data_IF_955931789096
#
_entry.id   IF_955931789096
#
_cell.length_a   1.000
_cell.length_b   1.000
_cell.length_c   1.000
_cell.angle_alpha   90.00
_cell.angle_beta   90.00
_cell.angle_gamma   90.00
#
_symmetry.space_group_name_H-M   'P 1'
#
loop_
_entity.id
_entity.type
_entity.pdbx_description
1 polymer ?
#
# COMPACT_ATOMS: atom_id res chain seq x y z
N UNK A 1 72.78 27.16 21.51
CA UNK A 1 71.47 27.77 20.96
C UNK A 1 71.05 27.03 19.61
N UNK A 2 70.11 25.94 19.28
CA UNK A 2 68.54 25.74 19.80
C UNK A 2 68.44 24.58 18.95
N UNK A 3 68.08 23.02 19.68
CA UNK A 3 67.76 22.44 18.50
C UNK A 3 66.19 22.32 18.32
N UNK A 4 65.88 22.29 17.26
CA UNK A 4 64.64 22.77 16.69
C UNK A 4 64.25 20.89 15.90
N UNK A 5 63.45 20.56 16.73
CA UNK A 5 62.54 19.27 16.62
C UNK A 5 61.36 19.41 15.78
N UNK A 6 61.15 19.56 14.50
CA UNK A 6 59.87 19.56 13.74
C UNK A 6 59.24 18.12 13.59
N UNK A 7 58.13 17.67 14.66
CA UNK A 7 57.27 16.77 14.77
C UNK A 7 56.11 17.22 13.50
N UNK A 8 56.75 16.18 12.56
CA UNK A 8 56.06 15.80 11.62
C UNK A 8 54.55 15.05 12.53
N UNK A 9 53.61 15.64 12.25
CA UNK A 9 52.03 15.00 12.56
C UNK A 9 51.45 14.64 11.26
N UNK A 10 51.30 12.67 11.02
CA UNK A 10 51.02 12.42 10.46
C UNK A 10 49.35 12.53 10.59
N UNK A 11 48.45 13.28 9.68
CA UNK A 11 47.22 12.83 9.82
C UNK A 11 46.77 11.34 8.76
N UNK A 12 46.85 10.38 9.40
CA UNK A 12 45.94 8.87 9.19
C UNK A 12 44.78 9.33 9.14
N UNK A 13 44.14 9.38 7.93
CA UNK A 13 42.61 9.12 7.69
C UNK A 13 42.59 7.86 7.72
N UNK A 14 42.00 7.75 9.12
CA UNK A 14 41.16 5.96 9.45
C UNK A 14 39.72 6.17 8.82
N UNK A 15 39.98 5.45 7.60
CA UNK A 15 38.79 5.36 6.69
C UNK A 15 38.53 4.12 7.61
N UNK A 16 37.31 4.60 7.95
CA UNK A 16 36.67 3.92 8.98
C UNK A 16 35.61 3.12 7.73
N UNK A 17 35.41 1.60 7.60
CA UNK A 17 34.70 0.85 6.62
C UNK A 17 33.04 1.27 6.73
N UNK A 18 32.57 1.99 6.18
CA UNK A 18 31.25 1.90 5.73
C UNK A 18 30.46 0.78 6.25
N UNK A 19 29.65 0.88 7.83
CA UNK A 19 28.74 -0.17 7.97
C UNK A 19 28.01 -0.74 6.87
N UNK A 20 27.53 -1.97 6.38
CA UNK A 20 26.26 -1.69 5.85
C UNK A 20 25.35 -1.50 6.02
N UNK A 21 24.42 -0.29 5.95
CA UNK A 21 23.07 -0.60 7.14
C UNK A 21 22.61 -1.82 6.93
N UNK A 22 22.10 -2.98 8.08
CA UNK A 22 20.97 -3.47 7.86
C UNK A 22 19.63 -3.12 7.45
N UNK A 23 19.53 -3.00 6.46
CA UNK A 23 18.50 -2.75 5.35
C UNK A 23 17.21 -3.46 6.43
N UNK A 24 16.29 -2.40 7.47
CA UNK A 24 15.32 -2.95 7.99
C UNK A 24 14.81 -4.19 8.24
N UNK A 25 14.25 -4.65 8.84
CA UNK A 25 13.80 -5.74 8.50
C UNK A 25 12.33 -5.79 8.50
N UNK A 26 12.06 -4.34 8.30
CA UNK A 26 10.51 -3.40 8.03
C UNK A 26 10.36 -3.15 6.57
N UNK A 27 11.92 -3.37 5.80
CA UNK A 27 11.47 -3.15 4.47
C UNK A 27 11.55 -4.25 3.64
N UNK A 28 11.06 -5.60 4.05
CA UNK A 28 10.84 -6.67 3.08
C UNK A 28 9.16 -6.79 3.05
N UNK A 29 9.19 -7.66 1.68
CA UNK A 29 7.54 -8.45 2.05
C UNK A 29 7.71 -9.18 2.89
N UNK A 30 6.35 -8.96 3.85
CA UNK A 30 6.21 -10.79 4.74
C UNK A 30 5.06 -11.51 4.07
N UNK A 31 5.55 -13.00 5.19
CA UNK A 31 3.85 -13.22 4.55
C UNK A 31 4.01 -14.02 6.10
N UNK A 32 3.03 -13.73 6.90
CA UNK A 32 2.82 -14.19 7.93
C UNK A 32 1.70 -15.43 8.16
N UNK A 33 1.76 -16.40 8.84
CA UNK A 33 0.90 -17.49 8.75
C UNK A 33 0.12 -17.82 10.09
N UNK A 34 -0.98 -18.45 10.45
CA UNK A 34 -1.89 -18.59 11.61
C UNK A 34 -1.21 -18.81 12.88
N UNK A 35 0.13 -19.52 12.64
CA UNK A 35 0.85 -20.23 14.11
C UNK A 35 1.77 -18.74 13.95
N UNK A 36 1.84 -17.84 13.52
CA UNK A 36 3.04 -16.94 13.79
C UNK A 36 4.03 -16.94 13.29
N UNK A 37 4.73 -17.74 12.58
CA UNK A 37 5.68 -17.86 11.57
C UNK A 37 5.68 -16.97 10.46
N UNK A 38 6.87 -16.65 10.58
CA UNK A 38 7.18 -15.09 9.25
C UNK A 38 8.08 -15.26 7.80
N UNK A 39 7.45 -15.44 6.76
CA UNK A 39 8.66 -15.92 5.60
C UNK A 39 8.74 -14.39 5.10
N UNK A 40 9.99 -13.82 5.48
CA UNK A 40 10.71 -12.88 3.80
C UNK A 40 10.40 -13.52 2.75
N UNK A 41 9.76 -12.84 1.43
CA UNK A 41 9.63 -13.14 0.42
C UNK A 41 10.57 -12.04 -0.37
N UNK A 42 11.79 -12.42 -0.95
CA UNK A 42 12.39 -11.83 -1.98
C UNK A 42 11.10 -11.48 -3.30
N UNK A 43 11.60 -10.18 -3.74
CA UNK A 43 10.71 -9.76 -5.27
C UNK A 43 11.84 -10.79 -6.20
N UNK A 44 12.65 -11.64 -6.24
CA UNK A 44 13.19 -12.34 -7.07
C UNK A 44 13.21 -13.70 -7.29
N UNK A 45 13.25 -14.73 -7.98
CA UNK A 45 13.25 -15.84 -8.06
C UNK A 45 11.60 -16.83 -7.47
N UNK A 46 11.68 -17.75 -7.47
CA UNK A 46 10.72 -18.59 -7.17
C UNK A 46 10.94 -19.73 -6.02
N UNK A 47 9.54 -19.64 -5.21
CA UNK A 47 9.96 -20.58 -3.96
C UNK A 47 8.74 -21.14 -3.97
N UNK A 48 8.17 -22.18 -3.35
CA UNK A 48 7.37 -23.12 -2.95
C UNK A 48 6.54 -22.51 -1.71
N UNK A 49 5.25 -21.95 -1.24
CA UNK A 49 4.93 -21.54 0.33
C UNK A 49 4.42 -23.20 0.73
N UNK A 50 5.05 -23.38 1.86
CA UNK A 50 4.54 -24.78 2.33
C UNK A 50 4.10 -24.58 3.64
N UNK A 51 2.89 -25.50 3.93
CA UNK A 51 2.57 -25.05 5.35
C UNK A 51 3.71 -26.22 6.44
N UNK A 52 3.81 -26.28 7.48
CA UNK A 52 4.39 -27.23 8.92
C UNK A 52 4.68 -28.17 8.53
N UNK A 53 3.99 -29.27 7.68
CA UNK A 53 3.92 -30.33 7.03
C UNK A 53 4.79 -30.57 5.96
N UNK A 54 5.11 -29.33 4.99
CA UNK A 54 5.81 -29.63 4.22
C UNK A 54 4.84 -29.65 2.92
N UNK A 55 3.24 -29.24 3.24
CA UNK A 55 2.53 -29.48 1.90
C UNK A 55 2.54 -28.35 1.04
N UNK A 56 2.57 -28.21 -0.22
CA UNK A 56 2.75 -27.20 -0.93
C UNK A 56 1.22 -26.42 -0.78
N UNK A 57 0.77 -25.23 -0.64
CA UNK A 57 -0.11 -23.87 -0.38
C UNK A 57 -0.21 -23.02 -1.33
N UNK A 58 1.04 -22.70 -2.34
CA UNK A 58 1.32 -21.86 -2.92
C UNK A 58 2.64 -21.68 -3.47
N UNK A 59 2.57 -20.69 -4.32
CA UNK A 59 3.90 -20.48 -5.29
C UNK A 59 3.90 -18.65 -5.30
N UNK A 60 5.52 -18.83 -4.98
CA UNK A 60 5.65 -17.36 -5.25
C UNK A 60 6.38 -17.24 -6.07
N UNK A 61 6.09 -16.30 -7.24
CA UNK A 61 7.11 -15.94 -8.27
C UNK A 61 6.97 -14.67 -8.63
N UNK A 62 8.46 -13.98 -8.75
CA UNK A 62 8.98 -12.57 -8.81
C UNK A 62 8.09 -11.93 -7.96
N UNK A 63 7.07 -10.74 -8.34
CA UNK A 63 6.41 -9.96 -7.50
C UNK A 63 5.23 -10.45 -7.27
N UNK A 64 4.74 -12.44 -7.19
CA UNK A 64 3.51 -12.49 -7.02
C UNK A 64 3.29 -13.48 -6.53
N UNK A 65 2.77 -13.98 -5.69
CA UNK A 65 2.21 -14.97 -4.66
C UNK A 65 0.96 -15.79 -5.36
N UNK A 66 0.66 -17.07 -5.59
CA UNK A 66 -0.33 -17.79 -6.22
C UNK A 66 -1.06 -18.74 -5.07
N UNK A 67 -2.43 -18.84 -5.18
CA UNK A 67 -2.83 -19.88 -4.50
C UNK A 67 -3.81 -20.66 -5.02
N UNK A 68 -3.61 -20.59 -6.37
CA UNK A 68 -5.18 -21.27 -7.20
C UNK A 68 -5.33 -22.43 -6.94
N UNK A 69 -3.78 -23.57 -6.70
CA UNK A 69 -4.00 -24.85 -6.80
C UNK A 69 -3.85 -25.24 -5.54
N UNK A 70 -4.26 -24.58 -4.53
CA UNK A 70 -4.05 -25.42 -3.00
C UNK A 70 -5.17 -26.06 -3.01
N UNK A 71 -5.20 -27.27 -2.45
CA UNK A 71 -6.56 -28.24 -1.78
C UNK A 71 -6.71 -27.68 -1.24
N UNK A 72 -8.02 -27.47 -0.66
CA UNK A 72 -9.10 -27.27 0.42
C UNK A 72 -9.35 -28.36 0.94
N UNK A 73 -8.59 -28.66 2.56
CA UNK A 73 -8.80 -29.18 3.16
C UNK A 73 -8.22 -29.03 4.79
N UNK A 74 -9.62 -28.78 5.23
CA UNK A 74 -9.51 -28.71 6.51
C UNK A 74 -9.96 -27.43 7.79
N UNK A 75 -9.36 -26.85 8.22
CA UNK A 75 -9.60 -25.70 9.10
C UNK A 75 -9.54 -24.45 8.63
N UNK A 76 -10.08 -23.27 8.36
CA UNK A 76 -10.14 -21.77 7.88
C UNK A 76 -8.57 -21.69 8.85
N UNK A 77 -7.76 -21.13 7.80
CA UNK A 77 -6.07 -20.55 8.31
C UNK A 77 -6.27 -19.61 7.90
N UNK A 78 -5.66 -18.18 8.11
CA UNK A 78 -5.49 -17.09 7.47
C UNK A 78 -4.32 -16.95 7.42
N UNK A 79 -3.18 -16.37 6.87
CA UNK A 79 -2.02 -15.78 6.01
C UNK A 79 -2.07 -13.85 6.70
N UNK A 80 -1.62 -13.07 6.46
CA UNK A 80 -1.34 -12.03 6.70
C UNK A 80 0.21 -12.01 5.53
N UNK A 81 -0.27 -10.78 4.72
CA UNK A 81 0.50 -10.53 3.48
C UNK A 81 1.17 -8.93 4.01
N UNK A 82 2.27 -8.21 3.89
CA UNK A 82 2.59 -7.18 4.79
C UNK A 82 3.71 -6.69 3.52
N UNK A 83 3.02 -5.31 3.33
CA UNK A 83 3.95 -4.30 1.98
C UNK A 83 4.48 -3.60 2.59
N UNK A 84 6.30 -3.45 2.80
CA UNK A 84 6.31 -1.82 3.36
C UNK A 84 6.29 -0.93 1.96
N UNK A 85 6.32 0.07 2.65
CA UNK A 85 7.00 1.64 2.10
C UNK A 85 7.67 1.31 0.76
N UNK A 86 7.59 1.81 -0.21
CA UNK A 86 8.16 1.44 -1.61
C UNK A 86 8.11 0.65 -2.42
N UNK A 87 7.53 -0.34 -2.14
CA UNK A 87 7.07 -2.12 -2.87
C UNK A 87 5.72 -2.08 -2.98
N UNK A 88 5.15 -2.25 -4.23
CA UNK A 88 3.91 -3.25 -4.37
C UNK A 88 4.37 -5.10 -4.76
N UNK A 89 2.97 -5.36 -4.37
CA UNK A 89 3.06 -7.27 -4.91
C UNK A 89 1.85 -7.31 -5.24
N UNK A 90 1.85 -8.91 -5.19
CA UNK A 90 0.59 -9.00 -6.12
C UNK A 90 0.26 -10.40 -5.15
N UNK A 91 -0.97 -10.84 -5.11
CA UNK A 91 -1.72 -12.09 -5.09
C UNK A 91 -3.02 -13.02 -5.55
N UNK A 92 -2.53 -14.11 -5.94
CA UNK A 92 -4.03 -14.64 -6.61
C UNK A 92 -4.35 -15.63 -5.36
N UNK A 93 -5.27 -15.31 -5.18
CA UNK A 93 -6.11 -15.98 -3.89
C UNK A 93 -6.82 -17.40 -4.71
N UNK A 94 -7.14 -18.41 -3.33
CA UNK A 94 -7.29 -19.90 -3.78
C UNK A 94 -8.81 -19.61 -4.85
N UNK A 95 -9.53 -18.66 -4.80
CA UNK A 95 -10.81 -18.34 -5.28
C UNK A 95 -10.58 -18.08 -7.54
N UNK A 96 -9.05 -17.64 -7.22
CA UNK A 96 -8.31 -16.97 -8.69
C UNK A 96 -9.01 -15.30 -9.00
N UNK A 97 -9.47 -15.04 -7.34
CA UNK A 97 -9.06 -13.17 -7.41
C UNK A 97 -7.77 -12.61 -7.28
N UNK A 98 -7.13 -11.76 -8.43
CA UNK A 98 -6.23 -10.98 -8.27
C UNK A 98 -6.36 -9.95 -7.87
N UNK A 99 -5.14 -9.68 -6.72
CA UNK A 99 -5.57 -8.72 -5.21
C UNK A 99 -3.60 -7.79 -5.85
N UNK A 100 -3.44 -6.49 -6.21
CA UNK A 100 -2.35 -5.73 -6.55
C UNK A 100 -2.59 -4.83 -5.03
N UNK A 101 -1.67 -4.65 -4.31
CA UNK A 101 -1.09 -4.29 -2.78
C UNK A 101 -0.43 -3.11 -3.50
N UNK A 102 -0.87 -2.21 -2.64
CA UNK A 102 0.74 -1.04 -2.37
C UNK A 102 1.21 -0.77 -1.67
N UNK A 103 2.38 0.13 -1.83
CA UNK A 103 2.69 -0.08 -0.09
C UNK A 103 2.63 0.76 0.52
N UNK A 104 2.82 0.08 1.44
CA UNK A 104 2.39 0.58 2.99
C UNK A 104 1.50 -0.78 3.41
N UNK A 105 0.91 -1.48 2.89
CA UNK A 105 -0.35 -2.24 2.85
C UNK A 105 -0.27 -3.48 3.12
N UNK A 106 -1.51 -4.32 3.80
CA UNK A 106 -1.55 -5.37 4.64
C UNK A 106 -2.71 -6.32 3.98
N UNK A 107 -2.95 -7.55 3.86
CA UNK A 107 -4.08 -7.85 3.71
C UNK A 107 -3.64 -9.64 4.35
N UNK A 108 -5.02 -9.47 4.98
CA UNK A 108 -5.19 -10.82 5.79
C UNK A 108 -6.29 -11.71 4.67
N UNK A 109 -6.15 -12.91 4.68
CA UNK A 109 -7.01 -13.75 3.81
C UNK A 109 -6.79 -15.28 4.06
N UNK A 110 -8.25 -15.74 3.84
CA UNK A 110 -7.81 -17.21 4.14
C UNK A 110 -7.10 -17.82 3.26
N UNK A 111 -6.33 -19.33 3.07
CA UNK A 111 -5.36 -19.77 2.12
C UNK A 111 -6.18 -20.14 1.42
N UNK A 112 -7.25 -20.61 1.78
CA UNK A 112 -8.33 -21.22 0.84
C UNK A 112 -9.54 -20.72 1.48
N UNK A 113 -10.69 -20.29 0.57
CA UNK A 113 -12.22 -20.14 0.66
C UNK A 113 -12.91 -21.44 0.89
N UNK A 114 -13.69 -21.09 1.98
CA UNK A 114 -14.76 -22.13 2.06
C UNK A 114 -15.62 -22.21 0.90
N UNK A 115 -15.92 -23.34 0.11
CA UNK A 115 -17.32 -23.67 -0.22
C UNK A 115 -18.65 -23.42 0.53
N UNK A 116 -19.59 -22.49 -0.35
CA UNK A 116 -21.06 -22.36 0.09
C UNK A 116 -20.48 -21.13 1.36
N UNK A 117 -19.46 -20.27 1.44
CA UNK A 117 -19.38 -19.15 2.45
C UNK A 117 -19.04 -18.01 2.12
N UNK A 118 -19.18 -16.85 2.43
CA UNK A 118 -19.07 -15.63 1.90
C UNK A 118 -17.03 -15.79 1.49
N UNK A 119 -16.52 -15.69 0.64
CA UNK A 119 -15.24 -15.03 0.32
C UNK A 119 -14.41 -13.46 0.88
N UNK A 120 -13.79 -13.80 2.69
CA UNK A 120 -13.69 -12.57 3.33
C UNK A 120 -11.92 -12.36 3.18
N UNK A 121 -11.90 -11.41 3.33
CA UNK A 121 -10.53 -10.60 3.37
C UNK A 121 -10.38 -9.44 4.14
N UNK A 122 -9.36 -9.27 4.63
CA UNK A 122 -9.10 -7.76 5.45
C UNK A 122 -8.02 -6.98 5.30
N UNK A 123 -8.18 -5.75 4.79
CA UNK A 123 -7.22 -4.87 4.04
C UNK A 123 -6.85 -3.87 5.55
N UNK A 124 -5.61 -3.29 5.09
CA UNK A 124 -5.25 -2.04 5.49
C UNK A 124 -4.34 -1.92 5.04
N UNK A 125 -4.55 -0.04 4.76
CA UNK A 125 -3.50 0.60 3.66
C UNK A 125 -4.23 0.26 2.23
N UNK A 126 -3.62 0.29 0.88
CA UNK A 126 -4.47 0.63 -0.35
C UNK A 126 -4.07 -1.37 -1.41
N UNK A 127 -5.85 -1.47 -2.05
CA UNK A 127 -5.58 -2.56 -3.12
C UNK A 127 -6.25 -1.90 -4.00
N UNK A 128 -6.00 -2.75 -5.43
CA UNK A 128 -6.64 -3.59 -5.96
C UNK A 128 -7.23 -4.27 -6.69
N UNK A 129 -8.75 -4.85 -6.80
CA UNK A 129 -9.22 -6.37 -6.83
C UNK A 129 -9.59 -6.33 -8.16
N UNK A 130 -9.38 -7.76 -8.61
CA UNK A 130 -10.00 -7.94 -9.82
C UNK A 130 -11.11 -9.49 -9.39
N UNK A 131 -11.54 -9.43 -9.17
CA UNK A 131 -12.85 -10.50 -8.20
C UNK A 131 -13.12 -11.45 -9.50
N UNK A 132 -12.78 -12.67 -8.83
CA UNK A 132 -13.30 -13.32 -10.15
C UNK A 132 -15.02 -13.98 -9.60
N UNK A 133 -15.50 -13.92 -10.64
CA UNK A 133 -17.22 -13.69 -10.79
C UNK A 133 -17.39 -15.17 -10.03
N UNK A 134 -18.38 -15.12 -8.47
CA UNK A 134 -19.26 -15.80 -7.93
C UNK A 134 -20.22 -15.42 -7.32
N UNK A 135 -21.52 -15.28 -8.19
CA UNK A 135 -22.58 -15.02 -7.53
C UNK A 135 -23.20 -15.83 -6.24
N UNK A 136 -23.18 -16.95 -5.84
CA UNK A 136 -23.00 -18.12 -4.76
C UNK A 136 -22.20 -17.31 -3.25
N UNK A 137 -21.24 -17.30 -3.58
CA UNK A 137 -20.07 -16.61 -3.04
C UNK A 137 -20.03 -15.31 -2.73
N UNK A 138 -20.14 -14.22 -2.37
CA UNK A 138 -19.62 -12.97 -2.41
C UNK A 138 -18.84 -12.92 -1.75
N UNK A 139 -17.67 -12.03 -2.27
CA UNK A 139 -16.28 -11.24 -1.55
C UNK A 139 -16.70 -10.26 -0.99
N UNK A 140 -16.17 -10.36 0.08
CA UNK A 140 -15.98 -8.98 0.79
C UNK A 140 -14.50 -8.27 1.42
N UNK A 141 -14.26 -7.54 1.21
CA UNK A 141 -13.04 -6.73 1.87
C UNK A 141 -13.55 -6.03 3.06
N UNK A 142 -13.21 -6.36 3.99
CA UNK A 142 -13.34 -5.53 5.54
C UNK A 142 -12.10 -4.81 5.73
N UNK A 143 -12.73 -3.45 6.03
CA UNK A 143 -11.88 -2.58 6.56
C UNK A 143 -11.77 -2.13 7.90
N UNK A 144 -11.14 -1.18 8.36
CA UNK A 144 -11.60 -0.38 9.55
C UNK A 144 -12.62 0.28 9.81
N UNK A 145 -13.55 0.61 8.90
CA UNK A 145 -14.95 1.19 9.33
C UNK A 145 -15.68 1.05 7.52
N UNK A 146 -15.70 -0.01 7.20
CA UNK A 146 -16.58 -0.27 6.00
C UNK A 146 -16.27 -1.63 5.78
N UNK A 147 -17.57 -2.71 5.03
CA UNK A 147 -17.38 -3.44 4.40
C UNK A 147 -17.80 -3.07 2.72
N UNK A 148 -16.62 -3.59 1.71
CA UNK A 148 -17.15 -3.40 0.68
C UNK A 148 -17.82 -5.30 -0.05
N UNK A 149 -18.56 -5.36 -0.35
CA UNK A 149 -19.15 -6.63 -1.04
C UNK A 149 -19.25 -6.72 -2.34
N UNK A 150 -18.97 -7.95 -3.18
CA UNK A 150 -18.69 -7.66 -4.68
C UNK A 150 -18.72 -9.16 -4.59
N UNK A 151 -19.66 -9.42 -6.04
CA UNK A 151 -19.59 -10.41 -7.41
C UNK A 151 -18.64 -10.87 -7.42
N UNK A 152 -18.24 -10.29 -8.40
CA UNK A 152 -17.23 -10.09 -9.51
C UNK A 152 -16.94 -9.16 -10.20
N UNK A 153 -16.30 -7.76 -9.97
CA UNK A 153 -15.95 -6.75 -9.70
C UNK A 153 -14.34 -6.28 -10.31
N UNK A 154 -14.27 -5.27 -10.92
CA UNK A 154 -12.98 -4.41 -10.60
C UNK A 154 -12.76 -3.03 -9.88
N UNK A 155 -12.05 -2.91 -8.63
CA UNK A 155 -12.66 -1.98 -7.71
C UNK A 155 -11.24 -1.79 -7.45
N UNK A 156 -10.78 -0.16 -6.84
CA UNK A 156 -9.98 -0.16 -6.12
C UNK A 156 -10.01 0.46 -4.37
N UNK A 157 -9.98 -0.03 -3.62
CA UNK A 157 -9.72 0.57 -2.17
C UNK A 157 -8.42 0.58 -1.37
N UNK A 158 -8.72 2.00 -1.20
CA UNK A 158 -7.81 3.08 -0.40
C UNK A 158 -8.10 3.08 1.20
N UNK A 159 -7.59 2.78 2.59
CA UNK A 159 -7.92 2.20 3.30
C UNK A 159 -6.89 2.03 4.22
N UNK A 160 -5.80 3.33 4.67
CA UNK A 160 -5.03 3.52 5.32
C UNK A 160 -5.53 4.22 6.70
N UNK A 161 -4.56 3.17 7.50
CA UNK A 161 -5.07 3.95 9.47
C UNK A 161 -5.01 5.68 9.47
N UNK A 162 -3.97 5.72 8.87
CA UNK A 162 -3.47 7.69 9.25
C UNK A 162 -3.92 8.32 8.09
N UNK A 163 -5.32 7.70 7.26
CA UNK A 163 -5.74 8.69 6.70
C UNK A 163 -7.29 8.55 6.82
N UNK A 164 -7.85 10.15 7.06
CA UNK A 164 -9.30 10.44 7.61
C UNK A 164 -10.58 9.43 6.83
N UNK A 165 -10.27 9.70 5.28
CA UNK A 165 -10.78 8.82 4.71
C UNK A 165 -11.01 7.78 4.19
N UNK A 166 -11.65 6.50 3.78
CA UNK A 166 -11.39 5.61 3.07
C UNK A 166 -12.40 5.79 1.80
N UNK A 167 -11.38 5.49 0.39
CA UNK A 167 -12.03 5.81 -0.52
C UNK A 167 -11.97 3.99 -1.21
N UNK A 168 -13.06 4.17 -2.09
CA UNK A 168 -13.30 3.06 -2.90
C UNK A 168 -13.94 3.03 -4.34
N UNK A 169 -13.13 2.82 -5.74
CA UNK A 169 -13.73 3.21 -6.86
C UNK A 169 -13.82 2.51 -7.50
N UNK A 170 -15.05 2.02 -7.86
CA UNK A 170 -15.55 1.20 -8.92
C UNK A 170 -15.26 0.99 -10.37
N UNK A 171 -14.11 0.42 -11.30
CA UNK A 171 -14.03 0.02 -12.49
C UNK A 171 -14.60 -0.45 -13.07
N UNK A 172 -15.29 -1.36 -12.97
CA UNK A 172 -16.32 -2.63 -13.74
C UNK A 172 -16.96 -3.16 -12.61
N UNK A 173 -18.39 -3.88 -12.65
CA UNK A 173 -19.20 -4.53 -11.82
C UNK A 173 -20.45 -3.75 -11.16
N UNK A 174 -20.70 -4.21 -9.74
CA UNK A 174 -21.19 -3.40 -8.71
C UNK A 174 -20.18 -3.72 -7.38
N UNK A 175 -20.39 -3.17 -6.93
CA UNK A 175 -19.95 -2.89 -5.02
C UNK A 175 -21.27 -2.37 -4.06
N UNK A 176 -21.26 -2.74 -2.91
CA UNK A 176 -22.38 -2.28 -2.22
C UNK A 176 -21.05 -2.02 -0.91
N UNK A 177 -21.36 -0.96 -0.10
CA UNK A 177 -20.40 -0.56 0.84
C UNK A 177 -21.73 -0.74 2.24
N UNK A 178 -21.16 -1.07 3.10
CA UNK A 178 -21.71 -1.29 4.09
C UNK A 178 -20.90 -0.80 5.58
N UNK A 179 -21.42 -0.21 6.57
CA UNK A 179 -20.61 0.12 7.93
C UNK A 179 -20.50 -0.86 8.20
N UNK A 180 -19.26 -0.91 8.93
CA UNK A 180 -18.75 -2.52 10.21
C UNK A 180 -18.70 -1.97 11.24
N UNK A 181 -18.77 -0.72 11.47
CA UNK A 181 -18.05 -0.57 13.30
C UNK A 181 -19.44 -0.38 13.80
N UNK A 182 -19.01 0.08 15.36
CA UNK A 182 -19.99 0.83 16.21
C UNK A 182 -20.52 1.99 16.34
N UNK A 183 -19.75 2.80 15.62
CA UNK A 183 -20.61 4.38 15.01
C UNK A 183 -21.49 4.76 15.07
N UNK A 184 -22.20 5.89 16.19
CA UNK A 184 -23.03 6.39 16.31
C UNK A 184 -23.93 6.37 15.14
N UNK A 185 -23.65 6.58 13.84
CA UNK A 185 -24.10 6.69 12.26
C UNK A 185 -24.27 5.15 11.55
N UNK A 186 -25.26 4.19 11.89
CA UNK A 186 -25.30 3.18 10.88
C UNK A 186 -25.85 3.71 9.82
N UNK A 187 -25.24 3.78 8.69
CA UNK A 187 -26.19 3.84 7.47
C UNK A 187 -26.53 2.08 7.10
N UNK A 188 -28.11 2.72 7.72
CA UNK A 188 -29.18 1.66 8.35
C UNK A 188 -29.00 0.72 6.66
N UNK A 189 -28.51 1.22 5.31
CA UNK A 189 -28.79 0.32 4.14
C UNK A 189 -27.50 0.39 3.44
N UNK A 190 -27.30 -0.08 2.38
CA UNK A 190 -25.54 -0.27 1.93
C UNK A 190 -25.92 0.66 0.96
N UNK A 191 -25.00 1.24 0.87
CA UNK A 191 -24.53 1.97 -0.89
C UNK A 191 -24.12 1.21 -1.91
N UNK A 192 -24.64 1.56 -2.79
CA UNK A 192 -24.66 1.31 -4.49
C UNK A 192 -23.30 2.15 -5.14
N UNK A 193 -22.43 1.57 -5.48
CA UNK A 193 -21.63 2.25 -6.54
C UNK A 193 -21.47 1.57 -7.69
N UNK A 194 -21.60 2.31 -8.89
CA UNK A 194 -21.63 2.51 -10.25
C UNK A 194 -19.91 2.32 -11.27
N UNK A 195 -19.70 1.96 -12.10
CA UNK A 195 -18.64 1.74 -12.52
C UNK A 195 -18.34 3.26 -12.74
N UNK A 196 -17.33 3.97 -12.61
CA UNK A 196 -16.83 5.48 -12.90
C UNK A 196 -17.22 5.97 -11.67
N UNK A 197 -17.69 5.80 -10.54
CA UNK A 197 -17.52 6.38 -9.58
C UNK A 197 -16.78 6.07 -8.50
N UNK A 198 -16.86 7.08 -7.25
CA UNK A 198 -15.87 7.08 -6.53
C UNK A 198 -16.49 7.20 -5.27
N UNK A 199 -16.56 6.49 -4.13
CA UNK A 199 -17.20 6.60 -2.39
C UNK A 199 -16.06 6.99 -1.76
N UNK A 200 -15.89 8.15 -1.35
CA UNK A 200 -15.16 8.35 -0.22
C UNK A 200 -16.10 8.60 1.23
N UNK A 201 -15.45 7.59 2.21
CA UNK A 201 -16.00 7.13 3.11
C UNK A 201 -15.87 7.96 4.87
N UNK A 202 -16.23 8.54 5.38
CA UNK A 202 -15.28 9.34 6.72
C UNK A 202 -15.50 8.09 7.73
N UNK A 203 -14.00 7.96 8.30
CA UNK A 203 -14.32 6.79 9.17
C UNK A 203 -15.00 7.18 10.89
N UNK A 204 -15.18 8.60 11.22
CA UNK A 204 -15.45 9.25 12.06
C UNK A 204 -17.05 9.83 12.14
N UNK A 205 -17.78 10.01 10.89
CA UNK A 205 -19.07 10.26 10.70
C UNK A 205 -19.24 8.95 10.68
N UNK A 206 -18.87 7.98 9.65
CA UNK A 206 -19.68 7.08 8.82
C UNK A 206 -20.56 7.31 7.41
N UNK A 207 -20.59 8.82 7.18
CA UNK A 207 -20.94 9.31 6.02
C UNK A 207 -20.30 8.55 4.73
N UNK A 208 -21.21 8.69 3.47
CA UNK A 208 -20.15 8.54 2.91
C UNK A 208 -20.66 10.07 1.74
N UNK A 209 -19.43 10.26 0.94
CA UNK A 209 -19.64 11.09 -0.55
C UNK A 209 -19.22 10.49 -1.68
N UNK A 210 -20.27 10.62 -2.81
CA UNK A 210 -20.54 9.71 -4.16
C UNK A 210 -19.57 10.43 -5.00
N UNK A 211 -18.94 10.52 -5.96
CA UNK A 211 -18.70 11.64 -7.13
C UNK A 211 -18.14 10.52 -8.36
N UNK A 212 -18.64 11.25 -9.72
CA UNK A 212 -17.99 10.63 -10.55
C UNK A 212 -16.88 11.48 -10.67
N UNK A 213 -15.17 9.95 -11.01
CA UNK A 213 -14.06 9.87 -11.39
C UNK A 213 -13.49 9.55 -12.35
N UNK A 214 -12.43 9.91 -12.90
CA UNK A 214 -11.55 9.45 -13.76
C UNK A 214 -10.99 8.28 -13.27
N UNK A 215 -10.99 6.99 -13.21
CA UNK A 215 -10.93 6.05 -12.65
C UNK A 215 -9.22 5.70 -12.47
N UNK A 216 -8.50 5.67 -13.75
CA UNK A 216 -6.87 5.85 -13.81
C UNK A 216 -6.33 6.09 -13.15
N UNK A 217 -6.64 7.46 -12.66
CA UNK A 217 -6.78 8.28 -11.17
C UNK A 217 -5.69 7.74 -9.81
N UNK A 218 -6.70 6.31 -9.85
CA UNK A 218 -6.79 5.60 -8.38
C UNK A 218 -6.39 4.13 -8.72
N UNK A 219 -6.20 4.02 -10.07
CA UNK A 219 -5.41 2.58 -10.58
C UNK A 219 -4.40 2.50 -10.97
N UNK A 220 -3.93 3.61 -11.52
CA UNK A 220 -2.79 3.84 -12.39
C UNK A 220 -1.25 3.25 -11.62
N UNK A 221 -1.23 3.54 -10.28
CA UNK A 221 -0.57 3.20 -9.45
C UNK A 221 -0.01 1.47 -9.19
N UNK A 222 -1.44 0.61 -10.11
CA UNK A 222 -0.92 -1.11 -10.28
C UNK A 222 0.12 -1.22 -11.46
N UNK A 223 0.25 -0.08 -12.22
CA UNK A 223 1.53 -0.08 -13.32
C UNK A 223 2.57 0.67 -13.26
N UNK A 224 3.31 1.33 -11.91
CA UNK A 224 3.93 1.95 -12.17
C UNK A 224 3.34 3.29 -11.60
N UNK A 225 2.47 4.04 -12.26
CA UNK A 225 2.34 5.66 -11.90
C UNK A 225 2.08 5.98 -10.71
N UNK A 226 2.47 7.87 -10.87
CA UNK A 226 1.83 8.52 -9.78
C UNK A 226 1.00 9.26 -10.18
N UNK A 227 -0.08 9.43 -10.19
CA UNK A 227 -0.97 10.51 -10.48
C UNK A 227 -1.73 11.14 -9.61
N UNK A 228 -1.74 12.86 -9.80
CA UNK A 228 -2.15 13.47 -8.89
C UNK A 228 -2.90 14.32 -9.98
N UNK A 229 -4.18 14.70 -8.99
CA UNK A 229 -5.49 15.46 -10.08
C UNK A 229 -6.16 16.45 -8.67
N UNK A 230 -5.52 17.67 -8.95
CA UNK A 230 -6.40 18.62 -7.86
C UNK A 230 -6.01 18.48 -6.04
N UNK A 231 -4.94 17.95 -5.98
CA UNK A 231 -4.15 17.32 -4.65
C UNK A 231 -3.93 18.61 -3.79
N UNK A 232 -4.02 18.53 -2.21
CA UNK A 232 -3.30 19.32 -1.61
C UNK A 232 -1.78 18.51 -1.50
N UNK A 233 -0.74 19.66 -1.00
CA UNK A 233 -0.06 19.19 -0.88
C UNK A 233 0.60 18.19 0.51
N UNK A 234 -0.02 18.48 1.42
CA UNK A 234 -0.04 17.56 2.52
C UNK A 234 -0.70 16.02 2.39
N UNK A 235 -1.55 16.16 1.21
CA UNK A 235 -2.16 15.08 1.07
C UNK A 235 -0.86 13.94 -0.08
N UNK A 236 -0.23 14.38 -0.82
CA UNK A 236 0.63 14.75 -1.57
C UNK A 236 1.86 13.96 -0.61
N UNK A 237 2.30 14.23 -0.26
CA UNK A 237 3.42 14.20 0.88
C UNK A 237 3.33 12.59 1.10
N UNK A 238 2.48 12.13 2.28
CA UNK A 238 2.05 10.63 2.29
C UNK A 238 2.04 9.98 1.22
N UNK A 239 1.85 10.45 -0.22
CA UNK A 239 1.80 9.15 -1.03
C UNK A 239 3.45 9.25 -1.51
N UNK A 240 3.96 10.34 -1.71
CA UNK A 240 5.45 10.08 -1.66
C UNK A 240 6.42 9.01 -1.01
N UNK A 241 6.07 9.76 0.61
CA UNK A 241 6.63 8.68 1.52
C UNK A 241 6.23 7.35 1.52
N UNK A 242 5.00 6.76 1.31
CA UNK A 242 4.58 5.32 0.68
C UNK A 242 5.56 5.23 -0.50
N UNK A 243 5.36 5.73 -1.55
CA UNK A 243 5.52 5.22 -2.91
C UNK A 243 7.75 5.31 -3.12
N UNK A 244 8.11 5.99 -1.84
CA UNK A 244 9.64 6.16 -2.36
C UNK A 244 10.33 5.23 -0.79
N UNK A 245 9.61 5.34 0.04
CA UNK A 245 10.19 4.65 1.18
C UNK A 245 10.64 6.28 1.87
N UNK A 246 10.72 7.06 1.86
CA UNK A 246 10.84 8.44 2.84
C UNK A 246 10.20 8.62 3.70
N UNK A 247 10.61 9.62 4.57
CA UNK A 247 9.68 10.29 5.64
C UNK A 247 10.26 12.07 4.95
N UNK A 248 9.08 13.02 4.84
CA UNK A 248 9.11 14.05 4.68
C UNK A 248 8.64 14.37 5.51
N UNK A 249 9.67 15.80 6.19
CA UNK A 249 9.62 17.20 7.57
C UNK A 249 8.91 18.68 6.31
N UNK A 250 7.39 19.05 6.36
CA UNK A 250 7.52 20.08 5.85
C UNK A 250 7.07 21.03 6.94
N UNK A 251 8.72 21.97 6.75
CA UNK A 251 8.93 23.13 7.80
C UNK A 251 7.99 24.67 7.10
N UNK A 252 7.58 24.31 5.74
CA UNK A 252 6.83 25.52 5.29
C UNK A 252 5.34 24.90 5.06
N UNK A 253 4.23 25.15 6.46
CA UNK A 253 3.32 25.08 6.49
C UNK A 253 2.30 25.40 5.62
N UNK A 254 2.21 26.46 4.73
CA UNK A 254 1.67 27.69 3.77
C UNK A 254 1.87 26.44 2.16
N UNK A 255 2.25 25.23 1.95
CA UNK A 255 2.55 24.44 1.19
C UNK A 255 1.67 23.64 1.43
N UNK A 256 0.96 22.92 2.65
CA UNK A 256 0.31 21.89 2.67
C UNK A 256 -1.05 22.46 2.14
N UNK A 257 -1.39 23.18 2.21
CA UNK A 257 -3.06 23.80 1.33
C UNK A 257 -2.71 23.91 -0.16
N UNK A 258 -1.64 24.39 -0.77
CA UNK A 258 -1.26 24.36 -2.01
C UNK A 258 -1.70 23.01 -3.02
N UNK A 259 -2.48 22.76 -3.82
CA UNK A 259 -3.07 22.06 -4.94
C UNK A 259 -2.08 21.61 -5.89
N UNK A 260 -1.79 20.77 -6.41
CA UNK A 260 -1.02 20.30 -7.69
C UNK A 260 -1.87 19.52 -8.66
N UNK A 261 -1.63 19.73 -10.00
CA UNK A 261 -1.92 18.35 -10.67
C UNK A 261 -0.87 17.94 -11.39
N UNK A 262 0.00 16.88 -11.29
CA UNK A 262 1.12 15.63 -12.17
C UNK A 262 0.78 14.47 -12.28
N UNK A 263 1.59 14.39 -13.39
CA UNK A 263 2.06 12.64 -13.65
C UNK A 263 3.44 12.32 -13.83
N UNK A 264 3.89 11.19 -12.90
CA UNK A 264 4.69 10.75 -12.83
C UNK A 264 4.78 9.06 -13.37
N UNK A 265 5.44 8.85 -13.93
CA UNK A 265 5.94 7.16 -14.92
C UNK A 265 6.97 6.47 -13.26
N UNK A 266 8.35 6.75 -13.92
CA UNK A 266 9.49 6.15 -13.33
C UNK A 266 10.52 7.54 -12.56
N UNK A 267 9.91 8.76 -12.34
CA UNK A 267 10.70 9.60 -11.46
C UNK A 267 11.28 9.75 -10.42
N UNK A 268 12.33 10.01 -10.17
CA UNK A 268 12.73 9.95 -8.42
C UNK A 268 12.37 10.47 -7.45
N UNK A 269 12.24 10.56 -6.67
CA UNK A 269 11.64 11.49 -5.20
C UNK A 269 12.37 12.85 -5.53
N UNK A 270 13.48 13.06 -6.52
CA UNK A 270 14.34 14.34 -6.63
C UNK A 270 13.87 14.72 -7.34
N UNK A 271 12.96 14.27 -8.50
CA UNK A 271 12.56 14.75 -9.53
C UNK A 271 11.45 15.10 -9.76
N UNK A 272 10.35 14.40 -8.97
CA UNK A 272 9.23 14.70 -8.51
C UNK A 272 9.25 16.02 -7.68
N UNK A 273 9.93 15.99 -6.62
CA UNK A 273 10.21 17.01 -5.73
C UNK A 273 10.73 18.55 -6.61
N UNK A 274 11.52 18.51 -7.14
CA UNK A 274 12.13 19.45 -8.19
C UNK A 274 10.74 20.08 -9.15
N UNK A 275 10.06 19.35 -9.69
CA UNK A 275 8.84 19.73 -10.28
C UNK A 275 7.79 20.29 -9.57
N UNK A 276 7.86 19.59 -8.41
CA UNK A 276 6.45 20.99 -7.43
C UNK A 276 7.53 22.06 -6.83
N UNK A 277 8.77 22.18 -6.91
CA UNK A 277 9.15 23.16 -5.91
C UNK A 277 9.48 24.23 -7.08
N UNK A 278 9.73 23.83 -8.46
CA UNK A 278 9.55 25.07 -9.99
C UNK A 278 8.21 25.74 -9.54
N UNK A 279 7.20 24.98 -9.57
CA UNK A 279 5.77 25.41 -9.74
C UNK A 279 5.60 26.33 -8.40
N UNK A 280 5.77 26.18 -7.20
CA UNK A 280 5.06 26.65 -5.83
C UNK A 280 6.48 26.98 -5.02
N UNK A 281 7.99 27.51 -5.40
CA UNK A 281 9.27 27.92 -4.76
C UNK A 281 9.02 27.22 -3.29
N UNK A 282 9.36 26.17 -3.43
CA UNK A 282 10.40 25.87 -1.89
C UNK A 282 11.92 24.89 -1.92
N UNK A 283 12.45 24.83 -1.21
CA UNK A 283 13.42 23.98 -1.21
C UNK A 283 13.53 22.85 -0.32
N UNK A 284 14.64 22.01 -0.87
CA UNK A 284 13.94 20.63 -0.03
C UNK A 284 15.73 20.27 0.60
N UNK A 285 16.07 19.64 1.49
CA UNK A 285 17.56 18.60 1.89
C UNK A 285 16.86 17.41 1.87
N UNK A 286 18.02 16.52 1.29
CA UNK A 286 17.76 15.33 1.55
C UNK A 286 19.09 14.56 2.33
N UNK A 287 18.48 13.92 3.24
CA UNK A 287 19.09 13.49 4.28
C UNK A 287 18.79 12.03 4.81
N UNK A 288 19.46 10.75 4.01
CA UNK A 288 19.30 9.63 3.66
C UNK A 288 17.94 9.41 3.25
N UNK A 289 17.00 8.64 3.84
CA UNK A 289 15.67 8.29 3.37
C UNK A 289 14.80 9.65 4.53
N UNK A 290 15.25 10.95 4.66
CA UNK A 290 14.54 11.92 5.09
C UNK A 290 14.91 12.84 4.54
N UNK A 291 13.36 13.95 4.02
CA UNK A 291 13.65 14.94 3.35
C UNK A 291 12.91 15.96 4.10
N UNK A 292 13.69 17.29 3.58
CA UNK A 292 13.22 18.35 4.96
C UNK A 292 12.49 19.29 3.61
N UNK A 293 11.62 20.17 4.20
CA UNK A 293 11.10 20.92 2.83
C UNK A 293 10.95 22.02 3.77
N UNK A 294 11.59 22.94 3.13
CA UNK A 294 11.38 24.71 3.97
C UNK A 294 11.45 25.88 2.99
N UNK A 295 11.11 26.87 3.43
CA UNK A 295 10.78 27.98 2.53
C UNK A 295 12.72 28.49 1.66
N UNK A 296 11.84 28.95 0.79
CA UNK A 296 13.09 29.59 -0.57
C UNK A 296 14.02 30.56 0.63
#
# INVERSE_FOLDING_TARGET
TGLMILAIYGYNQLTIPFERTVKSDLDVIRLQFDNGEIHFLSVEGEKPITDAQGNVMGKKEGNKLNYQNSKPEGKLIYNTLTIPFGKRFEITLSDGTLVHLNAGSSLKYPVNFQKGKKREVFLKGEAFFDVSEDKLNPFVVSTSGMDVTVLGTEFNVSAYPEDSFINTVLVEGSVSLTSNGNNLGKVNSPLLLKPGFKAEWDNLSGKANIEDVDTNIYTSWTSGKLIIKNLPFKNIIKRLERNFNVTIENNYKELDEQVYTASFNDESIVEVLSSFAENKKFDFIIDGEKIMINQP
#
